data_IF_458627033245
#
_entry.id   IF_458627033245
#
_cell.length_a   1.000
_cell.length_b   1.000
_cell.length_c   1.000
_cell.angle_alpha   90.00
_cell.angle_beta   90.00
_cell.angle_gamma   90.00
#
_symmetry.space_group_name_H-M   'P 1'
#
loop_
_entity.id
_entity.type
_entity.pdbx_description
1 polymer ?
#
# COMPACT_ATOMS: atom_id res chain seq x y z
N UNK A 1 -9.94 -11.44 0.35
CA UNK A 1 -11.07 -10.82 0.54
C UNK A 1 -11.35 -9.52 0.13
N UNK A 2 -12.45 -9.17 -0.61
CA UNK A 2 -12.76 -8.11 -1.18
C UNK A 2 -13.65 -6.92 -0.13
N UNK A 3 -13.13 -5.96 0.02
CA UNK A 3 -13.51 -4.58 0.56
C UNK A 3 -13.81 -3.62 -0.20
N UNK A 4 -14.09 -3.53 -1.33
CA UNK A 4 -14.21 -2.03 -2.18
C UNK A 4 -15.59 -2.80 -2.78
N UNK A 5 -16.69 -2.17 -2.61
CA UNK A 5 -18.23 -2.37 -3.23
C UNK A 5 -18.24 -1.97 -4.41
N UNK A 6 -16.85 -0.91 -5.12
CA UNK A 6 -17.38 -1.08 -6.79
C UNK A 6 -16.78 -2.18 -7.99
N UNK A 7 -16.29 -2.97 -6.85
CA UNK A 7 -15.41 -3.72 -7.48
C UNK A 7 -15.94 -4.73 -8.56
N UNK A 8 -16.08 -4.93 -9.72
CA UNK A 8 -16.48 -5.71 -10.80
C UNK A 8 -16.13 -7.36 -10.73
N UNK A 9 -14.74 -6.95 -12.04
CA UNK A 9 -14.02 -8.49 -11.99
C UNK A 9 -13.00 -8.49 -11.05
N UNK A 10 -13.28 -10.06 -10.74
CA UNK A 10 -12.29 -10.86 -10.07
C UNK A 10 -11.09 -11.93 -10.96
N UNK A 11 -10.07 -11.92 -10.59
CA UNK A 11 -9.47 -13.23 -11.45
C UNK A 11 -9.75 -14.13 -10.27
N UNK A 12 -9.90 -14.45 -9.08
CA UNK A 12 -10.32 -15.48 -8.32
C UNK A 12 -11.18 -15.05 -7.47
N UNK A 13 -12.28 -15.48 -7.41
CA UNK A 13 -13.53 -15.20 -6.48
C UNK A 13 -13.26 -15.07 -4.67
N UNK A 14 -13.63 -13.72 -4.18
CA UNK A 14 -12.99 -13.65 -3.13
C UNK A 14 -13.89 -14.27 -1.76
N UNK A 15 -12.89 -14.82 -1.15
CA UNK A 15 -13.88 -15.33 0.56
C UNK A 15 -14.80 -14.98 0.89
N UNK A 16 -14.78 -13.70 1.00
CA UNK A 16 -15.83 -12.49 1.70
C UNK A 16 -15.80 -11.38 0.65
N UNK A 17 -16.83 -11.06 0.50
CA UNK A 17 -17.32 -10.10 -0.72
C UNK A 17 -17.97 -8.99 0.32
N UNK A 18 -17.98 -7.61 0.36
CA UNK A 18 -18.55 -6.48 1.24
C UNK A 18 -19.62 -6.50 0.15
N UNK A 19 -19.84 -6.51 -1.41
CA UNK A 19 -20.77 -6.33 -2.23
C UNK A 19 -22.09 -7.77 -1.19
N UNK A 20 -21.87 -8.57 -0.74
CA UNK A 20 -22.88 -9.78 0.33
C UNK A 20 -23.61 -9.07 1.19
N UNK A 21 -22.98 -7.72 1.77
CA UNK A 21 -23.68 -6.96 2.94
C UNK A 21 -23.98 -5.79 2.47
N UNK A 22 -23.42 -5.04 1.39
CA UNK A 22 -23.81 -3.72 1.13
C UNK A 22 -23.04 -3.45 -0.60
N UNK A 23 -24.16 -3.20 -1.45
CA UNK A 23 -23.38 -3.12 -2.98
C UNK A 23 -23.65 -1.04 -2.78
N UNK A 24 -22.28 -0.60 -3.66
CA UNK A 24 -22.32 0.59 -4.09
C UNK A 24 -23.70 1.48 -4.75
N UNK A 25 -23.63 0.42 -5.92
CA UNK A 25 -24.77 0.04 -6.83
C UNK A 25 -26.07 0.59 -6.57
N UNK A 26 -26.96 -0.17 -5.52
CA UNK A 26 -27.48 0.16 -4.77
C UNK A 26 -27.76 0.64 -4.20
N UNK A 27 -26.64 1.66 -3.42
CA UNK A 27 -26.75 2.59 -2.22
C UNK A 27 -27.00 4.27 -3.14
N UNK A 28 -25.84 4.18 -4.41
CA UNK A 28 -26.36 5.09 -5.41
C UNK A 28 -27.76 5.58 -5.97
N UNK A 29 -28.61 4.00 -6.04
CA UNK A 29 -29.65 3.88 -6.34
C UNK A 29 -30.86 4.84 -5.64
N UNK A 30 -30.56 4.17 -4.14
CA UNK A 30 -31.86 4.28 -3.24
C UNK A 30 -31.51 5.71 -2.47
N UNK A 31 -30.17 6.17 -2.34
CA UNK A 31 -29.64 7.65 -1.63
C UNK A 31 -29.66 8.22 -2.78
N UNK A 32 -29.58 7.98 -3.59
CA UNK A 32 -29.09 9.01 -5.35
C UNK A 32 -27.94 9.81 -4.54
N UNK A 33 -26.99 9.35 -4.01
CA UNK A 33 -25.33 9.74 -4.01
C UNK A 33 -24.48 9.84 -5.18
N UNK A 34 -23.61 10.51 -4.95
CA UNK A 34 -22.64 10.00 -6.26
C UNK A 34 -21.75 8.92 -6.18
N UNK A 35 -20.86 8.09 -6.48
CA UNK A 35 -20.23 7.29 -6.06
C UNK A 35 -19.03 7.52 -5.14
N UNK A 36 -18.80 9.32 -5.05
CA UNK A 36 -17.63 9.02 -3.56
C UNK A 36 -18.40 8.85 -2.07
N UNK A 37 -19.63 9.93 -2.31
CA UNK A 37 -20.94 9.44 -1.22
C UNK A 37 -21.44 8.54 -0.85
N UNK A 38 -21.07 7.56 -2.26
CA UNK A 38 -21.74 6.25 -1.76
C UNK A 38 -20.76 5.48 -1.14
N UNK A 39 -19.47 5.34 -1.24
CA UNK A 39 -18.66 4.52 -1.01
C UNK A 39 -18.57 4.81 0.01
N UNK A 40 -18.46 6.03 0.52
CA UNK A 40 -18.26 6.59 2.12
C UNK A 40 -19.60 5.75 3.04
N UNK A 41 -20.71 6.05 2.55
CA UNK A 41 -21.22 5.15 2.88
C UNK A 41 -22.05 3.69 3.11
N UNK A 42 -21.02 3.10 2.06
CA UNK A 42 -20.35 1.51 2.29
C UNK A 42 -19.76 1.70 3.39
N UNK A 43 -18.81 2.24 3.64
CA UNK A 43 -18.05 1.83 4.40
C UNK A 43 -18.64 2.46 6.14
N UNK A 44 -19.63 3.71 5.88
CA UNK A 44 -20.43 3.78 7.51
C UNK A 44 -21.24 2.80 7.99
N UNK A 45 -21.55 1.88 7.02
CA UNK A 45 -22.37 1.06 7.00
C UNK A 45 -21.72 -0.55 7.35
N UNK A 46 -20.94 -0.65 6.78
CA UNK A 46 -19.45 -1.71 7.16
C UNK A 46 -19.17 -1.33 8.74
N UNK A 47 -19.24 -0.69 9.04
CA UNK A 47 -18.67 0.32 10.72
C UNK A 47 -19.73 -0.30 11.25
N UNK A 48 -20.93 -0.26 10.96
CA UNK A 48 -22.05 -0.18 11.71
C UNK A 48 -22.28 -1.66 12.00
N UNK A 49 -21.86 -2.32 11.18
CA UNK A 49 -21.91 -4.31 11.02
C UNK A 49 -20.62 -5.15 11.34
N UNK A 50 -20.19 -4.60 11.79
CA UNK A 50 -18.75 -5.57 11.88
C UNK A 50 -18.59 -6.89 12.19
N UNK A 51 -19.90 -7.29 12.62
CA UNK A 51 -19.73 -8.85 12.84
C UNK A 51 -19.71 -9.47 11.47
N UNK A 52 -20.25 -8.86 10.17
CA UNK A 52 -19.71 -9.60 9.43
C UNK A 52 -18.64 -10.20 8.24
N UNK A 53 -17.26 -9.11 9.67
CA UNK A 53 -16.22 -9.32 9.33
C UNK A 53 -15.46 -10.37 10.40
N UNK A 54 -15.78 -10.00 11.66
CA UNK A 54 -15.75 -10.64 12.40
C UNK A 54 -15.98 -12.34 12.34
N UNK A 55 -17.37 -12.61 12.07
CA UNK A 55 -17.90 -14.19 11.62
C UNK A 55 -16.62 -14.58 10.41
N UNK A 56 -16.39 -13.85 9.53
CA UNK A 56 -15.61 -14.55 8.58
C UNK A 56 -14.18 -15.06 8.95
N UNK A 57 -13.51 -13.80 10.17
CA UNK A 57 -12.23 -13.91 10.10
C UNK A 57 -11.92 -15.36 11.62
N UNK A 58 -13.38 -14.88 12.26
CA UNK A 58 -12.76 -15.78 13.92
C UNK A 58 -12.92 -17.22 13.41
N UNK A 59 -13.27 -18.01 12.40
CA UNK A 59 -12.79 -19.45 12.23
C UNK A 59 -11.56 -19.50 11.48
N UNK A 60 -10.53 -18.40 11.35
CA UNK A 60 -9.22 -18.42 10.77
C UNK A 60 -8.45 -18.90 11.82
N UNK A 61 -7.16 -19.10 11.47
CA UNK A 61 -6.19 -19.82 12.18
C UNK A 61 -4.75 -18.55 12.24
N UNK A 62 -3.86 -18.46 12.75
CA UNK A 62 -2.88 -17.76 12.66
C UNK A 62 -1.57 -18.31 11.27
N UNK A 63 -2.24 -19.57 10.89
CA UNK A 63 -1.53 -20.48 9.77
C UNK A 63 -2.17 -19.48 8.10
N UNK A 64 -2.75 -18.63 8.10
CA UNK A 64 -3.85 -18.07 7.08
C UNK A 64 -3.13 -16.71 6.82
N UNK A 65 -2.83 -16.56 5.39
CA UNK A 65 -2.38 -15.13 5.40
C UNK A 65 -3.87 -14.66 4.26
N UNK A 66 -4.11 -13.14 4.96
CA UNK A 66 -5.45 -12.80 4.32
C UNK A 66 -4.66 -11.36 3.80
N UNK A 67 -5.19 -11.42 2.73
CA UNK A 67 -5.06 -10.18 1.53
C UNK A 67 -6.45 -9.89 1.75
N UNK A 68 -6.83 -8.50 2.37
CA UNK A 68 -7.57 -7.34 1.86
C UNK A 68 -7.89 -6.38 1.09
N UNK A 69 -8.41 -6.70 0.05
CA UNK A 69 -7.90 -5.39 -1.09
C UNK A 69 -9.19 -4.28 -0.42
N UNK A 70 -9.02 -3.20 -0.69
CA UNK A 70 -9.08 -1.97 -0.49
C UNK A 70 -9.86 -1.17 -1.85
N UNK A 71 -10.83 -0.06 -1.73
CA UNK A 71 -11.15 0.84 -2.46
C UNK A 71 -9.50 1.84 -2.80
N UNK A 72 -9.41 2.05 -4.14
CA UNK A 72 -8.44 2.82 -4.79
C UNK A 72 -8.73 4.86 -4.48
N UNK A 73 -9.72 4.97 -4.08
CA UNK A 73 -10.41 6.25 -3.95
C UNK A 73 -9.09 6.62 -2.67
N UNK A 74 -8.55 8.13 -2.94
CA UNK A 74 -7.56 8.61 -2.05
C UNK A 74 -8.60 9.23 -1.10
N UNK A 75 -9.66 9.35 -1.08
CA UNK A 75 -10.65 10.56 -0.38
C UNK A 75 -10.59 9.74 1.07
N UNK A 76 -10.47 8.16 1.28
CA UNK A 76 -10.97 7.18 2.27
C UNK A 76 -9.12 7.45 3.19
N UNK A 77 -8.36 7.54 2.60
CA UNK A 77 -7.35 7.34 2.96
C UNK A 77 -6.62 8.12 3.99
N UNK A 78 -7.17 10.01 3.71
CA UNK A 78 -6.73 11.24 3.93
C UNK A 78 -7.66 12.19 4.45
N UNK A 79 -8.70 11.68 4.35
CA UNK A 79 -10.02 12.58 4.72
C UNK A 79 -10.79 12.65 5.61
N UNK A 80 -11.21 11.05 5.44
CA UNK A 80 -11.89 10.47 6.17
C UNK A 80 -11.21 9.35 7.70
N UNK A 81 -11.87 9.73 8.92
CA UNK A 81 -11.13 9.04 9.28
C UNK A 81 -11.92 7.06 9.43
N UNK A 82 -13.12 6.69 8.62
CA UNK A 82 -13.45 5.60 8.26
C UNK A 82 -12.40 4.46 8.27
N UNK A 83 -10.74 3.99 8.08
CA UNK A 83 -10.32 3.06 7.95
C UNK A 83 -9.86 2.84 8.78
N UNK A 84 -8.88 3.92 9.49
CA UNK A 84 -8.91 3.57 11.18
C UNK A 84 -9.18 3.09 12.21
N UNK A 85 -10.38 3.24 11.89
CA UNK A 85 -11.62 2.70 12.57
C UNK A 85 -11.48 0.98 12.25
N UNK A 86 -11.45 1.37 11.10
CA UNK A 86 -11.86 -0.58 10.45
C UNK A 86 -10.29 -0.92 11.03
N UNK A 87 -9.40 -0.36 10.84
CA UNK A 87 -7.94 -1.07 11.26
C UNK A 87 -8.00 -1.28 12.72
N UNK A 88 -8.70 -0.20 13.02
CA UNK A 88 -8.42 -0.27 15.02
C UNK A 88 -9.45 -1.78 15.47
N UNK A 89 -10.66 -1.77 14.72
CA UNK A 89 -11.33 -3.18 14.87
C UNK A 89 -10.74 -4.53 14.48
N UNK A 90 -9.87 -4.42 13.53
CA UNK A 90 -8.85 -5.61 12.86
C UNK A 90 -8.17 -6.04 13.97
N UNK A 91 -7.26 -4.78 14.56
CA UNK A 91 -6.15 -5.37 15.80
C UNK A 91 -6.15 -5.40 16.82
N UNK A 92 -7.60 -4.76 17.34
CA UNK A 92 -7.96 -4.32 18.87
C UNK A 92 -8.89 -5.43 19.47
N UNK A 93 -9.62 -5.96 18.25
CA UNK A 93 -11.41 -6.71 19.16
C UNK A 93 -10.60 -8.40 19.27
N UNK A 94 -10.69 -7.77 20.67
CA UNK A 94 -10.53 -9.87 21.34
C UNK A 94 -10.44 -10.63 20.82
N UNK A 95 -10.89 -11.02 19.68
CA UNK A 95 -10.46 -12.59 19.39
C UNK A 95 -9.81 -12.89 18.26
N UNK A 96 -9.48 -11.86 17.05
CA UNK A 96 -9.14 -11.35 16.30
C UNK A 96 -7.67 -11.04 16.15
N UNK A 97 -6.68 -10.88 17.21
CA UNK A 97 -5.28 -11.15 17.25
C UNK A 97 -4.69 -10.97 16.03
N UNK A 98 -5.17 -9.99 15.01
CA UNK A 98 -4.74 -10.01 13.03
C UNK A 98 -3.41 -9.20 13.48
N UNK A 99 -2.73 -9.62 13.01
CA UNK A 99 -1.17 -8.93 12.61
C UNK A 99 -1.13 -8.30 11.12
N UNK A 100 -1.24 -6.62 11.37
CA UNK A 100 -1.82 -6.54 9.92
C UNK A 100 -0.33 -5.01 9.61
N UNK A 101 -0.97 -5.51 8.07
CA UNK A 101 0.72 -4.64 7.54
C UNK A 101 -0.85 -3.96 6.10
N UNK A 102 -0.15 -2.58 6.41
CA UNK A 102 -0.38 -1.64 4.97
C UNK A 102 0.00 -1.82 3.74
N UNK A 103 -0.02 -2.29 2.68
CA UNK A 103 0.99 -2.24 1.24
C UNK A 103 -0.05 -0.90 0.59
N UNK A 104 0.94 -0.06 0.44
CA UNK A 104 0.09 1.16 -0.87
C UNK A 104 1.01 0.73 -2.18
N UNK A 105 0.08 0.78 -3.05
CA UNK A 105 0.33 0.83 -4.47
C UNK A 105 0.77 1.59 -5.46
N UNK A 106 1.80 2.49 -5.37
CA UNK A 106 1.50 3.30 -6.93
C UNK A 106 2.28 2.56 -8.05
N UNK A 107 1.60 2.91 -8.91
CA UNK A 107 1.94 2.73 -10.35
C UNK A 107 3.39 3.15 -10.84
N UNK A 108 4.00 2.50 -11.44
CA UNK A 108 5.38 2.67 -11.88
C UNK A 108 5.98 3.64 -13.09
N UNK A 109 4.55 4.06 -14.00
CA UNK A 109 4.59 4.88 -14.66
C UNK A 109 4.70 6.14 -14.06
N UNK A 110 4.24 6.33 -12.50
CA UNK A 110 4.61 7.81 -11.72
C UNK A 110 5.83 8.04 -11.78
N UNK A 111 6.97 7.20 -12.06
CA UNK A 111 8.47 7.50 -11.96
C UNK A 111 8.81 8.22 -13.69
N UNK A 112 7.61 8.27 -14.43
CA UNK A 112 8.50 8.96 -15.60
C UNK A 112 8.11 10.45 -15.24
N UNK A 113 7.26 10.75 -14.58
CA UNK A 113 6.71 12.16 -14.03
C UNK A 113 6.90 12.14 -13.02
N UNK A 114 8.37 13.21 -12.33
CA UNK A 114 8.70 13.42 -11.37
C UNK A 114 7.13 14.08 -10.37
N UNK A 115 6.41 15.24 -10.95
CA UNK A 115 5.41 15.70 -10.51
C UNK A 115 4.08 14.59 -9.92
N UNK A 116 4.15 13.48 -10.45
CA UNK A 116 2.91 12.96 -10.10
C UNK A 116 3.85 11.99 -9.50
N UNK A 117 5.08 11.69 -8.72
CA UNK A 117 5.72 10.30 -8.38
C UNK A 117 5.52 11.46 -6.67
N UNK A 118 6.16 12.24 -7.13
CA UNK A 118 5.86 13.25 -5.44
C UNK A 118 4.39 13.32 -5.14
N UNK A 119 3.53 13.50 -5.60
CA UNK A 119 1.96 13.99 -5.60
C UNK A 119 1.99 12.39 -4.88
N UNK A 120 2.14 11.18 -5.80
CA UNK A 120 1.69 9.98 -5.38
C UNK A 120 2.48 8.84 -3.82
N UNK A 121 3.33 9.65 -3.72
CA UNK A 121 4.09 9.80 -2.77
C UNK A 121 3.74 10.67 -1.44
N UNK A 122 3.47 11.57 -1.83
CA UNK A 122 2.70 12.33 -0.69
C UNK A 122 1.24 11.65 0.09
N UNK A 123 0.98 11.05 -0.76
CA UNK A 123 -0.44 10.44 -0.38
C UNK A 123 -0.35 8.85 0.50
N UNK A 124 0.89 8.26 -0.20
CA UNK A 124 1.28 6.96 0.68
C UNK A 124 1.62 7.53 1.86
N UNK A 125 2.39 8.96 1.69
CA UNK A 125 3.00 9.13 3.59
C UNK A 125 1.44 9.30 4.08
N UNK A 126 0.92 10.38 3.53
CA UNK A 126 -0.68 10.62 4.08
C UNK A 126 -1.44 9.43 4.79
N UNK A 127 -1.59 8.07 4.00
CA UNK A 127 -2.05 6.85 4.56
C UNK A 127 -1.18 6.19 5.75
N UNK A 128 0.20 6.22 5.21
CA UNK A 128 0.84 5.76 5.90
C UNK A 128 0.68 6.69 7.99
N UNK A 129 0.52 8.19 7.80
CA UNK A 129 0.13 8.58 9.24
C UNK A 129 -0.73 7.47 9.47
N UNK A 130 -1.91 8.15 8.67
CA UNK A 130 -3.30 8.09 9.41
C UNK A 130 -3.64 6.56 9.87
N UNK A 131 -3.25 5.27 9.43
CA UNK A 131 -3.26 4.11 9.39
C UNK A 131 -2.65 3.61 10.41
N UNK A 132 -1.68 4.41 11.12
CA UNK A 132 -0.74 3.72 12.21
C UNK A 132 -0.49 2.38 12.27
N UNK A 133 -0.27 1.64 10.94
CA UNK A 133 0.37 0.08 11.29
C UNK A 133 1.72 0.42 10.66
N UNK A 134 2.21 -0.77 10.59
CA UNK A 134 3.35 -1.42 9.19
C UNK A 134 2.89 -1.66 8.07
N UNK A 135 3.77 -0.22 7.37
CA UNK A 135 3.56 0.27 5.89
C UNK A 135 4.66 -0.20 5.27
N UNK A 136 3.99 -0.53 4.11
CA UNK A 136 4.76 -0.36 2.71
C UNK A 136 4.83 0.18 1.71
N UNK A 137 5.50 0.47 1.11
CA UNK A 137 4.95 1.14 -0.49
C UNK A 137 5.87 0.36 -1.45
N UNK A 138 4.95 0.11 -2.16
CA UNK A 138 4.71 -0.62 -3.86
C UNK A 138 5.11 0.39 -5.29
N UNK A 139 6.01 -0.10 -5.73
CA UNK A 139 5.94 0.27 -6.87
C UNK A 139 5.58 -0.54 -8.08
N UNK A 140 4.25 -0.89 -8.19
CA UNK A 140 3.63 -2.03 -9.15
C UNK A 140 3.25 -1.91 -10.90
N UNK A 141 3.26 -2.72 -11.28
CA UNK A 141 3.28 -2.11 -12.94
C UNK A 141 4.86 -2.45 -13.70
N UNK A 142 5.72 -3.00 -13.11
CA UNK A 142 7.10 -2.67 -13.18
C UNK A 142 7.38 -2.85 -14.59
N UNK A 143 6.08 -3.78 -15.58
CA UNK A 143 6.57 -4.56 -16.50
C UNK A 143 6.36 -3.14 -17.62
N UNK A 144 5.31 -2.52 -17.26
CA UNK A 144 4.98 -0.64 -17.86
C UNK A 144 6.08 -0.19 -18.49
N UNK A 145 7.47 0.40 -17.25
CA UNK A 145 8.20 0.81 -17.51
C UNK A 145 9.75 0.34 -17.83
N UNK A 146 9.45 -1.28 -18.04
CA UNK A 146 10.85 -1.30 -18.80
C UNK A 146 11.36 -1.47 -20.27
N UNK A 147 12.74 -0.39 -20.00
CA UNK A 147 13.27 0.39 -20.85
C UNK A 147 12.69 1.49 -21.38
N UNK A 148 11.93 2.31 -20.44
CA UNK A 148 11.39 4.06 -20.61
C UNK A 148 12.81 4.75 -19.30
N UNK A 149 12.73 3.99 -18.17
CA UNK A 149 13.77 4.25 -17.44
C UNK A 149 15.08 3.23 -16.94
N UNK A 150 16.22 3.67 -16.70
CA UNK A 150 17.35 3.20 -16.68
C UNK A 150 17.50 2.60 -15.32
N UNK A 151 17.93 1.81 -14.82
CA UNK A 151 18.17 1.21 -13.86
C UNK A 151 19.00 1.97 -12.78
N UNK A 152 20.23 3.00 -13.02
CA UNK A 152 20.00 3.68 -12.16
C UNK A 152 19.38 5.04 -11.46
N UNK A 153 18.53 4.77 -12.45
CA UNK A 153 17.89 6.26 -12.59
C UNK A 153 16.08 5.42 -11.52
N UNK A 154 15.86 4.50 -11.99
CA UNK A 154 14.94 4.31 -11.09
C UNK A 154 15.51 3.82 -9.28
N UNK A 155 16.33 3.59 -9.42
CA UNK A 155 16.87 3.23 -8.05
C UNK A 155 16.71 4.70 -6.90
N UNK A 156 16.81 5.97 -7.79
CA UNK A 156 16.35 7.34 -6.77
C UNK A 156 15.24 7.10 -6.97
N UNK A 157 14.03 6.50 -7.28
CA UNK A 157 13.12 6.64 -6.98
C UNK A 157 12.30 5.49 -5.85
N UNK A 158 13.69 4.47 -6.18
CA UNK A 158 13.24 3.48 -4.46
C UNK A 158 13.70 3.99 -3.15
N UNK A 159 14.66 4.75 -3.23
CA UNK A 159 14.56 5.74 -1.82
C UNK A 159 14.51 7.03 -2.26
N UNK A 160 13.78 7.41 -2.36
CA UNK A 160 13.55 9.30 -3.09
C UNK A 160 13.82 10.17 -1.83
N UNK A 161 14.82 11.18 -2.68
CA UNK A 161 15.66 12.41 -2.04
C UNK A 161 15.61 13.37 -2.70
N UNK A 162 15.98 14.24 -2.01
CA UNK A 162 16.19 16.05 -2.94
C UNK A 162 16.66 16.28 -3.46
N UNK A 163 17.82 14.91 -3.94
CA UNK A 163 18.08 14.81 -5.13
C UNK A 163 17.21 14.53 -6.58
N UNK A 164 16.19 13.52 -6.57
CA UNK A 164 15.23 13.82 -7.44
C UNK A 164 14.99 15.35 -8.28
N UNK A 165 15.10 16.39 -7.79
CA UNK A 165 14.46 17.56 -8.07
C UNK A 165 15.67 18.42 -9.11
N UNK A 166 17.23 18.16 -8.82
CA UNK A 166 18.33 18.73 -9.35
C UNK A 166 18.57 18.03 -10.75
N UNK A 167 18.26 17.24 -10.82
CA UNK A 167 18.30 16.54 -12.22
C UNK A 167 16.99 16.82 -13.15
N UNK A 168 16.23 18.08 -12.92
CA UNK A 168 15.21 18.17 -14.07
C UNK A 168 15.58 18.54 -15.57
N UNK A 169 15.47 17.80 -16.22
CA UNK A 169 15.86 17.95 -18.11
C UNK A 169 14.91 19.06 -18.53
N UNK A 170 14.36 19.65 -18.35
CA UNK A 170 14.07 21.12 -18.06
C UNK A 170 15.53 22.14 -17.85
N UNK A 171 16.11 21.93 -17.39
CA UNK A 171 17.29 22.84 -16.79
C UNK A 171 18.54 22.65 -18.16
N UNK A 172 18.49 20.89 -18.66
CA UNK A 172 19.23 21.09 -19.32
C UNK A 172 19.86 21.20 -21.27
N UNK A 173 19.09 22.34 -21.17
CA UNK A 173 18.31 22.54 -22.76
C UNK A 173 18.24 24.34 -22.66
N UNK A 174 18.54 25.30 -21.72
CA UNK A 174 18.10 26.54 -22.03
C UNK A 174 19.56 27.10 -21.54
N UNK A 175 20.19 27.46 -22.42
CA UNK A 175 21.04 28.01 -22.53
C UNK A 175 20.70 29.74 -22.84
N UNK A 176 20.48 30.45 -21.69
CA UNK A 176 20.44 31.90 -21.71
C UNK A 176 20.95 32.62 -23.45
N UNK A 177 20.51 32.80 -24.19
CA UNK A 177 20.78 33.24 -25.44
C UNK A 177 19.95 34.37 -25.75
N UNK A 178 20.11 35.48 -24.58
CA UNK A 178 19.48 36.54 -24.75
C UNK A 178 18.76 37.31 -25.67
N UNK A 179 18.32 36.51 -26.57
CA UNK A 179 16.69 36.81 -27.48
C UNK A 179 15.46 37.09 -27.27
N UNK A 180 15.55 37.92 -26.38
CA UNK A 180 14.16 38.07 -25.68
C UNK A 180 12.96 38.12 -27.47
N UNK A 181 12.08 37.17 -27.54
CA UNK A 181 10.59 37.11 -27.38
C UNK A 181 9.86 37.36 -27.01
N UNK A 182 8.30 38.16 -27.12
CA UNK A 182 7.29 38.13 -25.93
C UNK A 182 6.43 37.05 -25.91
N UNK A 183 7.03 35.90 -25.65
CA UNK A 183 6.38 34.65 -25.40
C UNK A 183 5.50 34.34 -24.57
N UNK A 184 3.99 34.10 -24.15
CA UNK A 184 2.84 33.81 -23.75
C UNK A 184 3.23 33.86 -22.06
N UNK A 185 2.96 34.72 -21.34
CA UNK A 185 2.93 35.14 -19.48
C UNK A 185 2.19 34.10 -18.59
N UNK A 186 1.14 33.39 -19.46
CA UNK A 186 0.88 32.08 -18.54
C UNK A 186 2.29 30.82 -18.39
N UNK A 187 3.18 30.87 -19.00
CA UNK A 187 4.60 30.06 -18.81
C UNK A 187 5.15 30.49 -17.72
N UNK A 188 5.64 31.80 -17.76
CA UNK A 188 6.25 32.66 -16.40
C UNK A 188 5.77 32.44 -15.17
N UNK A 189 3.97 32.58 -15.05
CA UNK A 189 3.56 32.36 -13.45
C UNK A 189 3.98 31.09 -12.56
N UNK A 190 3.82 29.96 -13.62
CA UNK A 190 3.83 28.85 -13.01
C UNK A 190 5.72 28.07 -12.13
N UNK A 191 6.68 28.78 -13.30
CA UNK A 191 8.02 27.98 -13.01
C UNK A 191 8.36 28.14 -11.29
N UNK A 192 8.44 29.72 -10.89
CA UNK A 192 8.91 29.80 -9.63
C UNK A 192 7.75 29.00 -8.45
N UNK A 193 6.65 29.14 -8.47
CA UNK A 193 6.29 28.93 -7.18
C UNK A 193 5.69 27.43 -7.02
N UNK A 194 6.02 26.85 -8.34
CA UNK A 194 5.85 25.31 -8.49
C UNK A 194 7.15 25.08 -8.40
N UNK A 195 8.36 25.23 -8.91
CA UNK A 195 9.86 25.22 -8.10
C UNK A 195 10.33 24.80 -6.54
N UNK A 196 9.72 25.94 -5.78
CA UNK A 196 9.37 26.41 -4.73
C UNK A 196 8.40 25.09 -4.16
N UNK A 197 7.26 25.11 -4.26
CA UNK A 197 6.18 23.58 -3.97
C UNK A 197 6.84 22.47 -3.65
N UNK A 198 7.74 21.95 -4.94
CA UNK A 198 8.14 20.62 -5.31
C UNK A 198 9.68 20.60 -4.25
N UNK A 199 10.68 21.38 -4.11
CA UNK A 199 11.64 21.40 -3.39
C UNK A 199 10.92 21.20 -1.57
N UNK A 200 10.03 22.08 -1.35
CA UNK A 200 9.52 21.78 0.15
C UNK A 200 8.86 20.45 0.02
N UNK A 201 8.11 19.80 -0.87
CA UNK A 201 7.70 18.52 -0.74
C UNK A 201 8.87 17.57 -1.09
N UNK A 202 9.89 17.91 -1.39
CA UNK A 202 11.08 16.58 -1.65
C UNK A 202 11.76 16.85 -0.39
N UNK A 203 11.97 18.17 0.14
CA UNK A 203 12.29 18.03 1.68
C UNK A 203 11.29 17.92 2.73
N UNK A 204 10.15 18.06 2.75
CA UNK A 204 9.53 16.96 3.57
C UNK A 204 9.62 15.31 3.25
N UNK A 205 9.47 14.77 2.29
CA UNK A 205 10.03 13.26 2.11
C UNK A 205 11.05 12.63 2.56
N UNK A 206 12.38 13.45 2.29
CA UNK A 206 13.69 13.42 2.71
C UNK A 206 13.54 13.59 4.22
N UNK A 207 12.55 14.55 5.32
CA UNK A 207 12.86 14.53 6.44
C UNK A 207 11.77 13.03 7.22
N UNK A 208 11.15 12.44 5.68
CA UNK A 208 10.54 10.83 6.86
C UNK A 208 11.48 10.05 6.08
N UNK A 209 12.81 9.94 6.60
CA UNK A 209 13.51 8.88 6.20
C UNK A 209 12.85 7.08 5.80
N UNK A 210 11.73 6.95 6.20
CA UNK A 210 10.86 5.99 6.43
C UNK A 210 10.52 5.43 5.13
N UNK A 211 10.71 6.70 3.98
CA UNK A 211 10.10 6.33 2.74
C UNK A 211 10.70 5.63 1.78
N UNK A 212 10.72 4.38 1.61
CA UNK A 212 11.20 3.50 0.23
C UNK A 212 10.16 3.04 -0.26
N UNK A 213 10.40 2.33 -1.41
CA UNK A 213 9.43 1.15 -2.72
C UNK A 213 9.99 0.25 -2.80
N UNK A 214 9.56 -0.96 -2.69
CA UNK A 214 10.15 -2.24 -2.66
C UNK A 214 9.07 -2.06 -4.84
N UNK A 215 9.98 -3.28 -5.42
CA UNK A 215 8.96 -3.36 -6.96
C UNK A 215 8.34 -4.88 -6.82
N UNK A 216 7.04 -4.07 -7.78
CA UNK A 216 6.41 -5.19 -7.74
C UNK A 216 6.23 -5.38 -9.49
N UNK A 217 6.33 -6.67 -9.74
CA UNK A 217 5.84 -7.53 -11.75
C UNK A 217 5.67 -8.76 -11.41
N UNK A 218 4.20 -8.68 -11.23
CA UNK A 218 3.47 -9.64 -10.93
C UNK A 218 4.07 -10.88 -11.73
N UNK A 219 4.48 -10.74 -12.65
CA UNK A 219 5.81 -11.66 -13.40
C UNK A 219 6.02 -12.75 -13.68
N UNK A 220 6.68 -11.94 -12.41
CA UNK A 220 8.57 -11.70 -11.92
C UNK A 220 8.45 -12.75 -10.03
N UNK A 221 8.43 -14.40 -9.86
CA UNK A 221 8.09 -14.86 -8.71
C UNK A 221 9.20 -14.03 -7.93
N UNK A 222 10.13 -13.80 -8.30
CA UNK A 222 11.18 -13.06 -7.46
C UNK A 222 10.64 -11.90 -6.52
N UNK A 223 10.20 -10.76 -7.05
CA UNK A 223 9.94 -9.75 -7.06
C UNK A 223 8.21 -9.32 -6.03
N UNK A 224 7.90 -10.75 -6.28
CA UNK A 224 6.82 -11.49 -5.53
C UNK A 224 7.40 -11.62 -3.75
N UNK A 225 8.09 -12.44 -4.07
CA UNK A 225 8.62 -13.26 -3.02
C UNK A 225 9.89 -12.25 -1.90
N UNK A 226 9.74 -11.37 -2.82
CA UNK A 226 10.54 -10.17 -2.07
C UNK A 226 9.75 -9.50 -1.13
N UNK A 227 8.57 -9.30 -1.87
CA UNK A 227 7.20 -8.12 -0.75
C UNK A 227 6.53 -9.01 -0.19
N UNK A 228 6.78 -10.47 0.23
CA UNK A 228 5.83 -11.24 0.91
C UNK A 228 7.44 -11.50 1.82
N UNK A 229 8.48 -11.73 1.77
CA UNK A 229 9.08 -11.52 2.56
C UNK A 229 9.61 -10.67 3.65
N UNK A 230 9.33 -9.18 2.90
CA UNK A 230 9.12 -7.64 3.93
C UNK A 230 8.28 -8.17 4.81
N UNK A 231 7.09 -7.96 3.93
CA UNK A 231 5.33 -8.06 5.28
C UNK A 231 5.82 -9.34 6.53
N UNK A 232 5.66 -10.24 6.03
CA UNK A 232 6.75 -11.31 7.33
C UNK A 232 7.33 -10.80 7.75
N UNK A 233 8.45 -10.04 7.65
CA UNK A 233 9.09 -9.23 8.47
C UNK A 233 8.74 -7.76 9.31
N UNK A 234 7.77 -7.04 8.73
CA UNK A 234 7.10 -6.22 9.42
C UNK A 234 6.09 -6.08 9.90
N UNK A 235 5.33 -7.62 9.79
CA UNK A 235 4.50 -8.19 11.04
C UNK A 235 4.66 -8.97 12.19
N UNK A 236 6.35 -9.38 12.19
CA UNK A 236 7.14 -9.96 13.01
C UNK A 236 6.88 -11.33 12.84
N UNK A 237 6.53 -11.51 11.59
CA UNK A 237 5.91 -13.40 11.60
C UNK A 237 6.28 -14.25 12.15
N UNK A 238 7.40 -14.40 11.98
CA UNK A 238 8.93 -15.35 12.49
C UNK A 238 9.22 -15.55 14.03
N UNK A 239 9.26 -14.23 14.48
CA UNK A 239 9.18 -14.12 15.79
C UNK A 239 7.58 -14.62 16.91
N UNK A 240 6.20 -14.72 16.13
CA UNK A 240 5.11 -14.94 16.93
C UNK A 240 5.28 -16.58 16.76
N UNK A 241 6.48 -17.43 16.32
CA UNK A 241 6.55 -19.06 16.08
C UNK A 241 6.91 -19.32 16.85
N UNK A 242 6.48 -20.01 18.26
CA UNK A 242 7.49 -20.53 19.01
C UNK A 242 7.95 -21.53 18.49
N UNK A 243 9.39 -21.52 18.74
CA UNK A 243 10.09 -22.85 18.10
C UNK A 243 9.19 -24.00 18.78
N UNK A 244 9.24 -25.07 17.85
CA UNK A 244 8.82 -26.22 17.99
C UNK A 244 10.10 -26.97 19.45
N UNK A 245 8.97 -27.05 20.20
CA UNK A 245 10.11 -28.49 21.47
C UNK A 245 10.67 -29.56 20.47
N UNK A 246 11.89 -29.74 20.40
CA UNK A 246 12.48 -31.51 19.77
C UNK A 246 11.35 -32.10 20.48
N UNK A 247 10.56 -33.22 19.77
CA UNK A 247 9.78 -34.16 19.98
C UNK A 247 10.98 -34.96 20.88
N UNK A 248 11.26 -34.77 22.02
CA UNK A 248 12.08 -35.84 22.64
C UNK A 248 11.57 -37.57 23.63
N UNK A 249 11.02 -38.16 22.30
CA UNK A 249 10.58 -39.08 22.41
C UNK A 249 11.53 -40.25 21.73
N UNK A 250 12.79 -40.29 22.62
CA UNK A 250 13.93 -41.31 22.16
C UNK A 250 13.12 -42.62 23.12
N UNK A 251 11.97 -43.10 23.14
CA UNK A 251 11.69 -44.56 23.31
C UNK A 251 12.81 -45.14 23.58
N UNK A 252 13.74 -45.09 25.35
CA UNK A 252 14.63 -45.75 25.84
C UNK A 252 14.14 -47.38 25.66
N UNK A 253 14.13 -48.35 24.50
CA UNK A 253 14.21 -49.95 24.79
C UNK A 253 15.11 -49.82 25.61
N UNK A 254 14.95 -50.18 26.54
CA UNK A 254 15.70 -51.09 28.00
C UNK A 254 15.53 -52.85 27.32
N UNK A 255 16.70 -52.91 26.69
CA UNK A 255 16.83 -54.71 26.26
C UNK A 255 17.02 -55.16 27.66
N UNK A 256 15.91 -55.88 27.86
CA UNK A 256 16.51 -57.15 29.41
C UNK A 256 17.55 -57.88 28.78
N UNK A 257 18.42 -58.42 28.70
CA UNK A 257 19.54 -59.13 28.59
C UNK A 257 20.21 -59.55 29.92
N UNK A 258 19.55 -61.01 30.09
CA UNK A 258 20.02 -62.14 30.55
C UNK A 258 20.59 -61.83 32.30
N UNK A 259 19.52 -62.88 33.17
CA UNK A 259 20.17 -63.35 34.09
C UNK A 259 19.74 -64.80 34.15
N UNK A 260 20.56 -65.96 33.56
CA UNK A 260 20.76 -67.14 33.85
C UNK A 260 21.76 -67.48 35.24
#
# INVERSE_FOLDING_TARGET
MNLDPAAEDFVHEPDLDIKDLISLEDVMEEMGLGPNGGLIYCFEFLLENLDFLSEALDPLTEEYLIIIDMPGQIELYTHIPILPALVKHLTTTGSLDISLCAAYLLEATFVVDRAKFFAGTLSAMSAMILLEVPHINILSKMDLVKGQVGKRELKRFLDPDTSLLDDDPAKAGVEDDGSGAPGDASTMMGGQSFKRLNKAVAGLIDSFSMVSYLKLDVQDEDSVGAILSYIDDAIQFHESQEPKEPNDEVEMEYGDEDMQ
#
